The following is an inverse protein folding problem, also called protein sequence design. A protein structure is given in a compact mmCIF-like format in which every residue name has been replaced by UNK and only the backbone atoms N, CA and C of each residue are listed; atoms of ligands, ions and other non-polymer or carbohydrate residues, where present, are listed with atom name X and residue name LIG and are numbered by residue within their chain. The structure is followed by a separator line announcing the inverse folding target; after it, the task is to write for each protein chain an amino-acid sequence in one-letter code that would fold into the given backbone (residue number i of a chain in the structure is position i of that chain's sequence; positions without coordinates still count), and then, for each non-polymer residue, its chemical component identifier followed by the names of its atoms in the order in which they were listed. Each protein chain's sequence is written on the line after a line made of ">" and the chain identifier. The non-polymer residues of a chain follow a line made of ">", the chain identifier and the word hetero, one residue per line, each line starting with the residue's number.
data_IF_463134538531
#
_entry.id   IF_463134538531
#
_cell.length_a   1.000
_cell.length_b   1.000
_cell.length_c   1.000
_cell.angle_alpha   90.00
_cell.angle_beta   90.00
_cell.angle_gamma   90.00
#
_symmetry.space_group_name_H-M   'P 1'
#
loop_
_entity.id
_entity.type
_entity.pdbx_description
1 polymer ?
#
# COMPACT_ATOMS: atom_id res chain seq x y z
N UNK A 1 -19.60 -33.47 -28.38
CA UNK A 1 -19.40 -33.70 -26.98
C UNK A 1 -17.98 -33.08 -26.65
N UNK A 2 -16.78 -32.53 -27.89
CA UNK A 2 -15.46 -32.51 -27.62
C UNK A 2 -15.18 -30.79 -27.98
N UNK A 3 -14.93 -30.27 -26.64
CA UNK A 3 -15.00 -28.74 -26.60
C UNK A 3 -14.51 -28.58 -25.40
N UNK A 4 -15.20 -29.34 -24.37
CA UNK A 4 -14.90 -28.92 -22.95
C UNK A 4 -13.68 -29.23 -22.26
N UNK A 5 -12.77 -30.51 -22.98
CA UNK A 5 -11.94 -30.50 -22.72
C UNK A 5 -10.32 -29.71 -22.95
N UNK A 6 -10.60 -28.56 -23.89
CA UNK A 6 -9.56 -28.06 -24.09
C UNK A 6 -9.64 -26.31 -23.25
N UNK A 7 -10.64 -26.39 -22.80
CA UNK A 7 -10.86 -25.10 -21.73
C UNK A 7 -10.14 -25.46 -20.18
N UNK A 8 -10.28 -26.63 -19.78
CA UNK A 8 -9.76 -27.24 -18.70
C UNK A 8 -8.27 -27.34 -18.58
N UNK A 9 -7.85 -27.14 -19.61
CA UNK A 9 -5.93 -27.33 -19.84
C UNK A 9 -5.32 -25.81 -19.86
N UNK A 10 -6.16 -25.05 -20.30
CA UNK A 10 -6.03 -23.41 -20.20
C UNK A 10 -6.01 -22.73 -19.05
N UNK A 11 -7.15 -23.48 -18.18
CA UNK A 11 -7.74 -23.17 -16.85
C UNK A 11 -7.07 -23.46 -15.46
N UNK A 12 -5.82 -24.46 -15.72
CA UNK A 12 -5.19 -24.80 -14.53
C UNK A 12 -4.36 -23.39 -14.51
N UNK A 13 -4.66 -22.57 -13.41
CA UNK A 13 -3.65 -21.53 -12.59
C UNK A 13 -1.89 -21.55 -13.10
N UNK A 14 -1.49 -21.30 -13.74
CA UNK A 14 0.02 -21.76 -13.61
C UNK A 14 0.63 -21.74 -12.31
N UNK A 15 0.62 -22.97 -11.93
CA UNK A 15 1.22 -23.28 -10.26
C UNK A 15 2.00 -21.88 -9.99
N UNK A 16 2.98 -21.88 -10.62
CA UNK A 16 4.06 -20.50 -11.09
C UNK A 16 3.51 -19.32 -10.75
N UNK A 17 1.84 -19.03 -11.18
CA UNK A 17 1.62 -18.14 -11.42
C UNK A 17 0.74 -17.61 -9.97
N UNK A 18 0.30 -18.50 -9.00
CA UNK A 18 -0.08 -18.45 -7.81
C UNK A 18 0.75 -18.25 -6.69
N UNK A 19 1.87 -19.04 -7.29
CA UNK A 19 3.13 -18.96 -6.37
C UNK A 19 3.38 -17.48 -6.54
N UNK A 20 3.63 -16.81 -7.88
CA UNK A 20 3.52 -15.28 -8.04
C UNK A 20 3.07 -14.52 -7.37
N UNK A 21 1.39 -15.18 -7.40
CA UNK A 21 0.51 -14.10 -6.30
C UNK A 21 0.71 -14.22 -4.82
N UNK A 22 0.79 -15.29 -4.32
CA UNK A 22 1.24 -15.49 -3.08
C UNK A 22 2.50 -14.76 -2.94
N UNK A 23 3.40 -15.02 -3.50
CA UNK A 23 5.16 -14.20 -3.23
C UNK A 23 4.97 -12.75 -3.55
N UNK A 24 4.35 -12.22 -4.54
CA UNK A 24 3.97 -10.72 -4.86
C UNK A 24 2.92 -10.30 -4.04
N UNK A 25 2.27 -10.94 -3.07
CA UNK A 25 1.37 -10.33 -1.71
C UNK A 25 2.58 -10.29 -0.52
N UNK A 26 2.72 -8.93 0.05
CA UNK A 26 3.88 -8.89 0.91
C UNK A 26 4.80 -9.90 1.71
N UNK A 27 6.37 -10.20 1.23
CA UNK A 27 6.76 -11.42 1.52
C UNK A 27 7.03 -10.65 3.15
N UNK A 28 6.50 -9.91 3.66
CA UNK A 28 6.53 -8.83 5.53
C UNK A 28 5.65 -10.20 5.82
N UNK A 29 4.74 -11.12 5.33
CA UNK A 29 4.02 -11.79 6.00
C UNK A 29 4.82 -13.05 6.11
N UNK A 30 5.98 -13.55 5.52
CA UNK A 30 6.59 -14.65 5.15
C UNK A 30 8.40 -14.45 6.20
N UNK A 31 8.69 -13.03 5.99
CA UNK A 31 10.04 -12.83 7.01
C UNK A 31 9.67 -12.15 8.06
N UNK A 32 7.71 -12.10 8.36
CA UNK A 32 7.72 -12.11 10.17
C UNK A 32 8.22 -13.07 10.76
N UNK A 33 9.02 -13.88 10.66
CA UNK A 33 10.08 -14.37 12.04
C UNK A 33 10.36 -13.11 13.31
N UNK A 34 9.18 -13.09 13.57
CA UNK A 34 9.53 -11.87 14.59
C UNK A 34 8.58 -11.26 15.07
N UNK A 35 7.51 -10.47 13.84
CA UNK A 35 6.79 -9.10 14.06
C UNK A 35 5.12 -9.90 13.96
N UNK A 36 4.97 -10.99 13.78
CA UNK A 36 3.10 -11.44 13.78
C UNK A 36 2.18 -11.71 14.78
N UNK A 37 3.13 -11.71 15.91
CA UNK A 37 1.96 -12.33 16.60
C UNK A 37 1.64 -11.53 18.27
N UNK A 38 1.82 -10.26 18.05
CA UNK A 38 1.38 -9.22 18.54
C UNK A 38 0.93 -7.80 18.55
N UNK A 39 -0.04 -7.62 18.07
CA UNK A 39 -0.86 -6.34 17.79
C UNK A 39 -0.30 -5.18 18.42
N UNK A 40 1.21 -4.80 19.27
CA UNK A 40 1.06 -3.34 19.91
C UNK A 40 2.18 -2.86 18.81
N UNK A 41 1.86 -1.53 18.68
CA UNK A 41 3.05 -0.75 18.06
C UNK A 41 3.85 -0.71 19.56
N UNK A 42 5.26 -0.83 19.40
CA UNK A 42 6.19 -0.84 20.30
C UNK A 42 5.73 0.74 21.37
N UNK A 43 5.48 0.22 23.07
CA UNK A 43 5.05 1.22 23.13
C UNK A 43 5.85 3.03 23.14
N UNK A 44 7.72 2.49 22.68
CA UNK A 44 7.95 3.35 22.51
C UNK A 44 7.87 4.90 21.44
N UNK A 45 6.75 4.20 20.37
CA UNK A 45 6.22 4.84 19.02
C UNK A 45 5.45 5.56 18.95
N UNK A 46 4.49 5.59 20.35
CA UNK A 46 3.40 6.71 20.96
C UNK A 46 3.38 8.24 20.73
N UNK A 47 4.82 8.43 21.30
CA UNK A 47 5.02 9.63 21.37
C UNK A 47 5.90 10.48 20.40
N UNK A 48 6.35 9.41 19.37
CA UNK A 48 6.81 9.87 18.31
C UNK A 48 6.35 11.08 16.96
N UNK A 49 5.10 11.18 17.14
CA UNK A 49 4.54 12.43 16.37
C UNK A 49 5.39 13.82 17.15
N UNK A 50 5.34 13.85 18.83
CA UNK A 50 5.37 14.80 19.40
C UNK A 50 7.08 14.98 19.68
N UNK A 51 7.69 13.94 19.31
CA UNK A 51 9.17 14.30 19.75
C UNK A 51 10.34 15.14 19.07
N UNK A 52 10.89 15.89 19.70
CA UNK A 52 12.00 17.00 18.91
C UNK A 52 12.78 16.34 17.87
N UNK A 53 13.22 14.99 18.37
CA UNK A 53 13.57 14.16 17.23
C UNK A 53 13.71 12.32 17.46
N UNK A 54 12.47 12.52 16.33
CA UNK A 54 11.49 10.80 16.24
C UNK A 54 12.15 9.77 16.43
N UNK A 55 12.94 8.96 16.74
CA UNK A 55 14.13 7.81 17.24
C UNK A 55 12.98 7.27 15.89
N UNK A 56 13.03 6.91 14.87
CA UNK A 56 12.62 6.01 13.68
C UNK A 56 12.85 4.73 13.26
N UNK A 57 13.32 3.75 14.90
CA UNK A 57 13.80 2.14 14.31
C UNK A 57 13.72 1.07 13.90
N UNK A 58 12.03 1.32 13.82
CA UNK A 58 11.54 -0.26 13.02
C UNK A 58 11.32 -0.15 11.62
N UNK A 59 11.46 0.72 10.56
CA UNK A 59 10.48 -0.03 9.26
C UNK A 59 12.06 -0.28 8.15
N UNK A 60 13.04 0.10 8.17
CA UNK A 60 14.26 -0.58 7.41
C UNK A 60 15.47 -1.45 8.71
N UNK A 61 15.69 -2.57 9.17
CA UNK A 61 16.57 -2.54 9.52
C UNK A 61 17.48 -2.98 8.82
N UNK A 62 18.62 -2.20 8.19
CA UNK A 62 19.59 -2.98 8.03
C UNK A 62 20.45 -2.81 9.15
N UNK A 63 20.51 -4.13 9.85
CA UNK A 63 20.81 -4.35 10.98
C UNK A 63 22.78 -4.19 10.88
N UNK A 64 23.15 -4.24 9.89
CA UNK A 64 24.70 -4.18 9.15
C UNK A 64 25.57 -3.05 10.07
N UNK A 65 24.69 -1.62 10.20
CA UNK A 65 25.20 -0.63 10.46
C UNK A 65 25.37 -0.14 11.61
N UNK A 66 24.27 -0.41 11.83
CA UNK A 66 24.56 -0.40 14.05
C UNK A 66 25.29 -1.24 14.36
N UNK A 67 25.80 -2.27 14.16
CA UNK A 67 26.41 -2.88 15.24
C UNK A 67 28.17 -2.89 14.63
N UNK A 68 27.93 -2.60 13.61
CA UNK A 68 29.41 -2.50 12.70
C UNK A 68 30.25 -1.32 12.81
N UNK A 69 29.40 0.04 12.59
CA UNK A 69 30.20 1.64 13.11
C UNK A 69 29.69 2.27 13.79
N UNK A 70 28.84 2.23 14.75
CA UNK A 70 28.29 3.05 15.88
C UNK A 70 27.04 4.05 15.01
N UNK A 71 26.72 4.05 13.92
CA UNK A 71 26.05 4.86 13.10
C UNK A 71 24.43 4.58 12.94
N UNK A 72 23.43 5.13 13.12
CA UNK A 72 22.33 4.73 12.79
C UNK A 72 21.33 5.96 12.15
N UNK A 73 21.64 5.27 10.69
CA UNK A 73 20.87 6.11 9.91
C UNK A 73 19.85 5.33 10.05
N UNK A 74 18.54 6.52 9.75
CA UNK A 74 16.77 6.19 9.41
C UNK A 74 17.03 6.77 8.48
N UNK A 75 16.24 5.88 7.43
CA UNK A 75 15.11 5.67 6.10
C UNK A 75 13.55 6.16 6.63
N UNK A 76 13.48 7.32 6.39
CA UNK A 76 12.21 7.61 6.72
C UNK A 76 11.05 7.00 6.61
N UNK A 77 10.65 6.29 6.16
CA UNK A 77 9.45 5.42 5.46
C UNK A 77 9.67 4.26 4.59
N UNK A 78 9.81 4.44 3.17
CA UNK A 78 9.39 3.40 2.18
C UNK A 78 10.57 3.66 1.24
N UNK A 79 11.41 2.02 0.88
CA UNK A 79 12.35 2.22 -0.01
C UNK A 79 12.02 2.12 -1.62
N UNK A 80 11.39 2.59 -2.74
CA UNK A 80 10.89 2.44 -4.09
C UNK A 80 11.88 2.48 -5.19
N UNK A 81 11.75 2.49 -6.38
CA UNK A 81 12.81 1.79 -7.38
C UNK A 81 13.39 2.55 -7.69
N UNK A 82 14.92 2.17 -8.17
CA UNK A 82 16.18 3.35 -8.50
C UNK A 82 15.44 4.46 -9.70
N UNK A 83 15.85 5.09 -9.33
CA UNK A 83 15.87 6.81 -10.08
C UNK A 83 16.93 6.03 -11.93
N UNK A 84 18.16 5.94 -10.99
CA UNK A 84 19.45 5.51 -12.34
C UNK A 84 19.72 4.24 -11.68
N UNK A 85 20.10 4.15 -10.87
CA UNK A 85 21.29 2.75 -10.28
C UNK A 85 20.66 1.91 -9.59
N UNK A 86 20.51 0.43 -10.13
CA UNK A 86 21.67 0.22 -11.14
C UNK A 86 20.85 -0.20 -12.44
N UNK A 87 19.56 -0.11 -12.38
CA UNK A 87 18.58 0.45 -13.73
C UNK A 87 17.61 1.34 -13.30
N UNK A 88 17.04 2.05 -14.31
CA UNK A 88 15.30 3.20 -14.09
C UNK A 88 14.65 2.19 -13.63
N UNK A 89 13.90 1.86 -12.84
CA UNK A 89 12.60 1.50 -12.33
C UNK A 89 13.04 0.00 -11.34
N UNK A 90 14.57 0.01 -11.05
CA UNK A 90 14.70 -1.10 -10.58
C UNK A 90 14.27 -1.35 -9.51
N UNK A 91 13.99 -2.74 -8.68
CA UNK A 91 13.39 -2.80 -7.36
C UNK A 91 13.83 -4.18 -6.91
N UNK A 92 14.03 -4.32 -5.33
CA UNK A 92 13.93 -6.09 -4.99
C UNK A 92 12.50 -6.06 -4.44
N UNK A 93 12.21 -7.14 -4.67
CA UNK A 93 11.00 -7.73 -4.63
C UNK A 93 9.88 -7.15 -4.46
N UNK A 94 8.47 -7.14 -3.62
CA UNK A 94 7.53 -6.83 -3.41
C UNK A 94 7.42 -6.05 -1.92
N UNK A 95 7.70 -5.94 -1.72
CA UNK A 95 7.64 -5.03 -0.55
C UNK A 95 7.40 -3.63 -0.17
N UNK A 96 6.52 -2.92 0.99
CA UNK A 96 6.10 -1.86 0.78
C UNK A 96 5.33 -1.33 -0.27
N UNK A 97 5.45 -0.41 -1.06
CA UNK A 97 4.69 0.42 -2.20
C UNK A 97 4.65 -0.20 -3.23
N UNK A 98 5.31 -1.12 -3.43
CA UNK A 98 5.77 -2.04 -5.07
C UNK A 98 4.65 -3.25 -4.53
N UNK A 99 4.23 -3.70 -3.50
CA UNK A 99 3.03 -4.61 -3.32
C UNK A 99 1.97 -4.13 -3.26
N UNK A 100 1.37 -2.63 -2.77
CA UNK A 100 0.08 -2.26 -2.74
C UNK A 100 -0.08 -1.35 -4.30
N UNK A 101 1.22 -1.47 -4.60
CA UNK A 101 0.96 -1.16 -6.20
C UNK A 101 0.40 -2.03 -7.12
N UNK A 102 1.20 -3.34 -6.94
CA UNK A 102 0.71 -4.43 -7.62
C UNK A 102 -0.62 -4.79 -7.50
N UNK A 103 -1.51 -4.61 -5.91
CA UNK A 103 -2.40 -5.69 -5.23
C UNK A 103 -3.46 -4.29 -6.08
N UNK A 104 -3.21 -3.49 -6.16
CA UNK A 104 -4.04 -2.19 -6.50
C UNK A 104 -4.17 -2.44 -8.25
N UNK A 105 -3.21 -2.73 -9.11
CA UNK A 105 -3.07 -3.01 -9.70
C UNK A 105 -3.58 -4.22 -10.29
N UNK A 106 -3.74 -5.33 -9.97
CA UNK A 106 -4.32 -6.39 -10.33
C UNK A 106 -6.11 -6.74 -9.69
N UNK A 107 -6.51 -5.37 -9.46
CA UNK A 107 -8.19 -5.18 -8.23
C UNK A 107 -7.97 -5.43 -7.46
N UNK A 108 -7.54 -6.05 -6.53
CA UNK A 108 -7.78 -6.98 -5.10
C UNK A 108 -7.70 -6.09 -4.46
N UNK A 109 -6.75 -4.50 -4.08
CA UNK A 109 -7.15 -3.42 -3.29
C UNK A 109 -8.09 -2.65 -4.11
N UNK A 110 -9.57 -2.79 -3.57
CA UNK A 110 -10.45 -1.65 -3.70
C UNK A 110 -10.70 -0.80 -2.90
N UNK A 111 -9.98 -0.83 -1.55
CA UNK A 111 -10.60 0.37 -0.94
C UNK A 111 -9.15 0.53 0.36
N UNK A 112 -8.17 1.50 0.44
CA UNK A 112 -7.63 1.83 1.48
C UNK A 112 -7.45 3.11 2.20
N UNK A 113 -7.45 3.20 3.45
CA UNK A 113 -8.02 3.69 4.34
C UNK A 113 -6.44 5.14 4.42
N UNK A 114 -6.26 6.36 3.96
CA UNK A 114 -5.56 6.98 3.55
C UNK A 114 -5.73 8.44 3.28
N UNK A 115 -5.31 9.48 3.77
CA UNK A 115 -5.70 11.24 3.29
C UNK A 115 -4.78 11.37 2.51
N UNK A 116 -5.68 11.91 1.10
CA UNK A 116 -4.94 12.14 0.18
C UNK A 116 -4.32 13.46 -0.11
N UNK A 117 -4.36 14.07 0.84
CA UNK A 117 -3.42 15.11 0.93
C UNK A 117 -2.48 15.52 1.52
N UNK A 118 -1.98 13.87 2.20
CA UNK A 118 -0.85 14.00 2.91
C UNK A 118 0.31 13.64 2.05
N UNK A 119 1.40 13.77 2.68
CA UNK A 119 2.51 13.48 1.60
C UNK A 119 3.32 11.92 1.21
N UNK A 120 3.58 11.27 0.15
CA UNK A 120 3.97 10.04 0.09
C UNK A 120 5.63 10.53 0.27
N UNK A 121 5.44 9.95 1.61
CA UNK A 121 7.01 9.87 2.28
C UNK A 121 7.84 8.95 1.83
N UNK A 122 8.76 8.41 0.26
CA UNK A 122 9.33 7.58 0.03
C UNK A 122 10.69 8.13 -0.34
N UNK A 123 11.34 7.12 -0.68
CA UNK A 123 12.97 7.35 -1.10
C UNK A 123 13.38 6.27 -1.78
N UNK A 124 13.95 6.35 -3.62
CA UNK A 124 14.31 5.73 -4.37
C UNK A 124 15.41 4.91 -3.67
N UNK A 125 15.54 4.14 -4.17
CA UNK A 125 16.77 2.57 -3.33
C UNK A 125 17.97 3.27 -3.65
N UNK A 126 18.59 3.57 -5.00
CA UNK A 126 19.70 4.16 -5.00
C UNK A 126 19.86 5.48 -4.42
N UNK A 127 19.29 6.63 -4.04
CA UNK A 127 19.39 7.61 -2.94
C UNK A 127 19.40 7.27 -1.62
N UNK A 128 18.83 6.04 -1.51
CA UNK A 128 19.14 5.26 -0.01
C UNK A 128 20.12 5.02 0.24
N UNK A 129 20.74 3.97 -0.47
CA UNK A 129 22.01 3.42 -0.76
C UNK A 129 23.12 4.37 -0.55
N UNK A 130 23.20 5.25 -1.92
CA UNK A 130 23.84 6.73 -1.62
C UNK A 130 24.25 7.13 0.17
N UNK A 131 22.69 7.62 0.50
CA UNK A 131 23.08 8.10 2.06
C UNK A 131 23.62 7.15 2.69
N UNK A 132 23.52 5.75 2.58
CA UNK A 132 23.97 5.37 3.39
C UNK A 132 25.17 5.08 3.69
N UNK A 133 25.77 4.87 2.70
CA UNK A 133 27.74 4.98 2.29
C UNK A 133 27.65 6.13 2.95
N UNK A 134 27.29 7.77 2.68
CA UNK A 134 27.72 8.56 3.24
C UNK A 134 27.49 8.77 4.35
N UNK A 135 26.36 8.17 5.65
CA UNK A 135 26.56 7.69 6.94
C UNK A 135 27.71 7.26 7.41
N UNK A 136 27.75 6.09 6.89
CA UNK A 136 29.15 5.21 6.91
C UNK A 136 30.21 5.71 7.02
N UNK A 137 31.21 6.72 5.73
CA UNK A 137 31.97 7.40 5.43
C UNK A 137 32.28 8.65 6.82
N UNK A 138 30.97 9.44 6.81
CA UNK A 138 31.65 10.05 7.54
C UNK A 138 31.42 9.76 9.36
N UNK A 139 31.11 8.51 9.63
CA UNK A 139 31.35 7.48 10.29
C UNK A 139 32.58 7.61 10.78
N UNK A 140 33.15 6.64 9.57
CA UNK A 140 34.85 6.32 9.64
C UNK A 140 35.78 7.46 9.53
N UNK A 141 35.69 8.89 9.62
CA UNK A 141 36.17 9.85 9.53
C UNK A 141 36.46 10.61 10.65
N UNK A 142 35.19 10.55 11.12
CA UNK A 142 34.57 11.01 12.85
C UNK A 142 35.61 9.80 14.05
N UNK A 143 35.34 8.78 13.31
CA UNK A 143 36.06 7.52 14.41
C UNK A 143 37.63 7.98 14.54
N UNK A 144 38.07 8.34 13.24
CA UNK A 144 39.91 8.51 12.57
C UNK A 144 40.09 9.84 13.64
N UNK A 145 39.32 10.76 13.80
CA UNK A 145 39.85 12.32 14.48
C UNK A 145 39.44 11.84 16.09
N UNK A 146 38.49 11.50 16.39
CA UNK A 146 38.23 11.55 18.02
C UNK A 146 39.49 10.64 18.47
N UNK A 147 40.38 11.62 19.41
CA UNK A 147 41.17 10.85 20.32
C UNK A 147 40.82 9.96 21.86
N UNK A 148 39.79 10.48 21.81
CA UNK A 148 38.81 10.15 23.13
C UNK A 148 38.07 8.50 22.59
N UNK A 149 38.39 7.92 24.02
CA UNK A 149 37.37 6.09 23.68
C UNK A 149 36.10 6.29 24.13
N UNK A 150 35.79 7.64 24.77
CA UNK A 150 34.14 7.70 25.23
C UNK A 150 33.32 8.04 24.01
N UNK A 151 33.87 8.71 22.84
CA UNK A 151 32.96 9.55 21.80
C UNK A 151 32.91 8.79 20.67
N UNK A 152 34.28 7.74 20.84
CA UNK A 152 34.25 6.62 19.47
C UNK A 152 32.81 6.31 19.29
N UNK A 153 32.47 5.30 20.73
CA UNK A 153 30.88 4.49 21.19
C UNK A 153 29.99 5.38 20.69
N UNK A 154 29.48 6.77 20.62
CA UNK A 154 28.42 7.39 20.75
C UNK A 154 27.79 7.04 19.22
N UNK A 155 26.80 6.79 19.19
CA UNK A 155 25.82 6.93 18.40
C UNK A 155 25.54 7.89 17.73
N UNK A 156 26.04 7.92 16.19
CA UNK A 156 25.66 8.93 15.77
C UNK A 156 24.18 8.63 14.73
N UNK A 157 23.46 10.09 14.85
CA UNK A 157 21.96 9.41 14.13
C UNK A 157 21.50 10.54 12.98
N UNK A 158 21.63 9.77 11.77
CA UNK A 158 21.62 10.88 10.75
C UNK A 158 19.94 10.31 10.41
N UNK A 159 19.19 11.08 9.52
CA UNK A 159 17.89 11.10 8.81
C UNK A 159 17.75 11.33 7.98
N UNK A 160 17.84 10.23 6.83
CA UNK A 160 18.01 10.22 5.27
C UNK A 160 16.35 10.25 4.75
N UNK A 161 16.20 11.56 4.50
CA UNK A 161 14.75 11.86 4.63
C UNK A 161 14.97 12.97 2.98
N UNK A 162 13.66 12.94 2.23
CA UNK A 162 13.44 13.87 0.94
C UNK A 162 12.67 15.16 2.10
N UNK A 163 12.98 16.21 1.76
CA UNK A 163 11.86 17.34 1.75
C UNK A 163 10.65 17.50 1.70
N UNK A 164 9.38 17.61 2.69
CA UNK A 164 8.23 17.44 2.59
C UNK A 164 7.59 18.52 1.00
N UNK A 165 8.42 19.81 0.65
CA UNK A 165 8.11 20.21 -0.74
C UNK A 165 8.19 19.37 -1.87
N UNK A 166 9.34 18.79 -1.70
CA UNK A 166 9.69 17.83 -2.95
C UNK A 166 9.04 16.56 -3.10
N UNK A 167 8.11 15.96 -2.32
CA UNK A 167 7.43 14.85 -2.49
C UNK A 167 5.82 15.28 -2.94
N UNK A 168 5.54 14.18 -3.89
CA UNK A 168 4.18 14.44 -4.13
C UNK A 168 3.40 13.63 -3.22
N UNK A 169 1.75 14.15 -3.04
CA UNK A 169 1.04 13.57 -2.48
C UNK A 169 0.66 12.46 -2.66
N UNK A 170 -0.03 11.87 -1.74
CA UNK A 170 -0.82 10.36 -1.40
C UNK A 170 -1.98 10.31 -2.73
N UNK A 171 -2.70 10.98 -2.93
CA UNK A 171 -3.57 11.58 -4.22
C UNK A 171 -3.39 11.09 -5.14
N UNK A 172 -2.11 12.27 -5.98
CA UNK A 172 -1.48 12.61 -7.04
C UNK A 172 -1.01 11.23 -7.54
N UNK A 173 -0.15 10.53 -6.70
CA UNK A 173 0.55 9.22 -7.14
C UNK A 173 -0.03 8.39 -6.94
N UNK A 174 -1.02 8.39 -6.53
CA UNK A 174 -2.20 6.35 -6.67
C UNK A 174 -3.10 7.44 -8.04
N UNK A 175 -3.08 8.42 -8.34
CA UNK A 175 -3.91 8.97 -9.63
C UNK A 175 -3.18 8.74 -10.61
N UNK A 176 -1.72 9.22 -10.90
CA UNK A 176 -0.81 9.20 -11.89
C UNK A 176 -0.71 7.77 -11.67
N UNK A 177 -0.03 6.60 -10.67
CA UNK A 177 -0.59 5.27 -11.36
C UNK A 177 -1.75 4.55 -11.75
N UNK A 178 -2.69 4.93 -11.67
CA UNK A 178 -3.78 4.59 -11.96
C UNK A 178 -3.87 4.90 -13.51
N UNK A 179 -3.48 5.74 -13.96
CA UNK A 179 -3.92 6.40 -15.14
C UNK A 179 -2.62 5.62 -15.93
N UNK A 180 -1.26 5.43 -15.70
CA UNK A 180 -0.18 4.55 -16.14
C UNK A 180 -0.46 3.23 -15.86
N UNK A 181 -1.29 2.46 -15.07
CA UNK A 181 -1.60 1.38 -15.52
C UNK A 181 -2.98 0.86 -16.06
N UNK A 182 -3.78 1.79 -16.57
CA UNK A 182 -4.41 1.59 -17.62
C UNK A 182 -4.02 1.98 -19.19
N UNK A 183 -2.57 2.39 -19.28
CA UNK A 183 -1.58 2.41 -20.63
C UNK A 183 -1.07 1.24 -20.66
N UNK A 184 -0.63 0.71 -19.54
CA UNK A 184 0.53 -0.49 -19.49
C UNK A 184 0.26 -1.52 -18.05
N UNK A 185 -1.20 -1.98 -18.44
CA UNK A 185 -1.86 -2.92 -17.34
C UNK A 185 -0.90 -3.94 -17.11
N UNK A 186 -1.03 -4.99 -15.88
CA UNK A 186 -0.42 -6.27 -15.86
C UNK A 186 -1.11 -7.45 -16.73
N UNK A 187 -0.34 -8.37 -17.23
CA UNK A 187 -0.87 -9.35 -17.61
C UNK A 187 -2.05 -10.33 -17.34
N UNK A 188 -1.68 -10.27 -15.62
CA UNK A 188 -2.62 -11.17 -14.91
C UNK A 188 -3.47 -9.70 -13.86
N UNK A 189 -4.37 -9.87 -13.68
CA UNK A 189 -5.59 -9.19 -12.78
C UNK A 189 -7.06 -9.99 -12.29
N UNK A 190 -7.15 -9.56 -11.51
CA UNK A 190 -8.43 -10.90 -10.81
C UNK A 190 -9.74 -9.89 -10.79
N UNK A 191 -9.48 -8.08 -10.67
CA UNK A 191 -10.67 -7.86 -11.37
C UNK A 191 -10.03 -6.61 -11.70
N UNK A 192 -11.53 -5.80 -12.06
CA UNK A 192 -10.81 -4.21 -12.99
C UNK A 192 -9.97 -3.53 -11.49
N UNK A 193 -8.71 -2.48 -12.21
CA UNK A 193 -7.95 -1.72 -11.14
C UNK A 193 -9.02 -0.48 -11.29
N UNK A 194 -10.21 -0.44 -10.14
CA UNK A 194 -10.97 1.33 -10.06
C UNK A 194 -10.90 1.27 -8.77
N UNK A 195 -10.10 1.21 -7.67
CA UNK A 195 -9.76 1.59 -6.59
C UNK A 195 -9.88 2.79 -6.15
N UNK A 196 -10.47 3.23 -4.56
CA UNK A 196 -10.15 4.56 -4.27
C UNK A 196 -9.70 4.28 -2.85
N UNK A 197 -9.04 5.64 -2.38
CA UNK A 197 -8.57 6.18 -0.71
C UNK A 197 -9.86 6.72 -0.68
N UNK A 198 -10.10 6.42 1.23
CA UNK A 198 -11.09 6.80 1.79
C UNK A 198 -9.93 7.49 3.18
N UNK A 199 -10.63 8.45 3.06
CA UNK A 199 -10.16 9.54 4.59
C UNK A 199 -10.77 8.96 5.71
N UNK A 200 -12.43 8.89 5.96
CA UNK A 200 -12.83 8.09 6.71
C UNK A 200 -12.62 6.49 6.96
N UNK A 201 -12.62 6.09 8.48
CA UNK A 201 -11.89 4.51 8.60
C UNK A 201 -13.59 3.96 8.58
N UNK A 202 -14.93 4.59 8.91
CA UNK A 202 -15.63 3.66 8.63
C UNK A 202 -16.47 3.57 7.14
N UNK A 203 -16.18 4.32 6.48
CA UNK A 203 -16.17 4.31 4.78
C UNK A 203 -15.32 3.18 3.90
N UNK A 204 -14.03 3.29 4.72
CA UNK A 204 -13.05 2.39 3.94
C UNK A 204 -13.27 1.36 4.73
N UNK A 205 -13.77 0.80 5.87
CA UNK A 205 -14.55 -0.45 6.95
C UNK A 205 -15.89 -0.83 5.83
N UNK A 206 -16.41 -0.11 5.43
CA UNK A 206 -18.07 -0.47 4.79
C UNK A 206 -17.73 -0.71 3.77
N UNK A 207 -16.66 -0.36 2.91
CA UNK A 207 -15.95 -0.98 1.43
C UNK A 207 -14.89 -2.21 1.59
N UNK A 208 -13.97 -2.06 2.37
CA UNK A 208 -13.40 -3.92 2.80
C UNK A 208 -14.77 -4.77 3.02
N UNK A 209 -15.96 -4.46 3.50
CA UNK A 209 -16.80 -5.77 3.79
C UNK A 209 -17.75 -5.76 2.37
N UNK A 210 -17.49 -4.52 1.59
CA UNK A 210 -18.49 -4.91 0.24
C UNK A 210 -18.19 -5.03 -1.03
N UNK A 211 -16.46 -4.75 -0.70
CA UNK A 211 -15.34 -5.24 -2.26
C UNK A 211 -14.56 -6.37 -1.89
N UNK A 212 -13.90 -6.13 -0.92
CA UNK A 212 -13.25 -7.45 -0.54
C UNK A 212 -13.77 -8.61 -0.14
N UNK A 213 -14.17 -8.71 0.87
CA UNK A 213 -14.79 -9.64 1.94
C UNK A 213 -15.99 -10.45 1.07
N UNK A 214 -16.88 -9.73 0.82
CA UNK A 214 -18.27 -10.58 0.67
C UNK A 214 -18.10 -11.05 -1.10
N UNK A 215 -17.32 -10.42 -2.26
CA UNK A 215 -16.95 -11.17 -3.06
C UNK A 215 -16.14 -12.54 -2.94
N UNK A 216 -14.84 -12.47 -2.05
CA UNK A 216 -13.83 -13.36 -2.05
C UNK A 216 -14.25 -14.46 -1.09
N UNK A 217 -16.24 -14.15 -0.45
CA UNK A 217 -16.73 -15.53 0.14
C UNK A 217 -17.48 -15.95 -0.81
N UNK A 218 -18.11 -15.25 -1.67
CA UNK A 218 -18.73 -15.67 -2.87
C UNK A 218 -18.25 -16.30 -3.96
N UNK A 219 -17.12 -15.64 -4.07
CA UNK A 219 -16.21 -16.81 -5.19
C UNK A 219 -15.92 -18.03 -4.72
N UNK A 220 -15.23 -17.77 -3.73
CA UNK A 220 -14.81 -18.94 -2.71
C UNK A 220 -15.39 -20.53 -2.63
N UNK A 221 -17.04 -19.66 -2.16
CA UNK A 221 -17.84 -20.37 -2.39
C UNK A 221 -18.59 -21.29 -3.41
N UNK A 222 -18.34 -20.35 -4.57
CA UNK A 222 -18.73 -21.07 -5.70
C UNK A 222 -17.40 -22.07 -6.18
N UNK A 223 -16.40 -22.08 -5.57
CA UNK A 223 -15.05 -22.78 -6.06
C UNK A 223 -15.15 -24.07 -5.22
N UNK A 224 -15.55 -24.04 -3.95
CA UNK A 224 -16.01 -25.25 -3.41
C UNK A 224 -16.82 -25.91 -4.24
N UNK A 225 -18.24 -25.46 -4.32
CA UNK A 225 -19.34 -26.59 -4.77
C UNK A 225 -18.80 -26.70 -5.97
N UNK A 226 -17.98 -26.18 -7.17
CA UNK A 226 -17.78 -26.47 -8.49
C UNK A 226 -15.67 -27.64 -7.77
N UNK A 227 -15.84 -28.30 -6.92
CA UNK A 227 -14.50 -28.96 -6.34
C UNK A 227 -13.17 -28.43 -6.55
N UNK A 228 -13.03 -26.86 -6.90
CA UNK A 228 -11.69 -26.11 -6.75
C UNK A 228 -11.52 -25.87 -5.03
N UNK A 229 -10.40 -25.31 -4.91
CA UNK A 229 -9.80 -25.33 -3.88
C UNK A 229 -10.10 -23.47 -3.45
N UNK A 230 -10.73 -23.29 -2.63
CA UNK A 230 -10.94 -21.72 -2.43
C UNK A 230 -9.25 -21.26 -1.94
N UNK A 231 -9.29 -19.40 -2.29
CA UNK A 231 -7.88 -19.11 -2.04
C UNK A 231 -8.24 -17.61 -1.60
N UNK A 232 -9.37 -16.91 -2.49
CA UNK A 232 -9.08 -15.52 -2.54
C UNK A 232 -9.94 -14.75 -0.79
N UNK A 233 -10.42 -15.57 -0.14
CA UNK A 233 -10.36 -15.04 1.72
C UNK A 233 -9.01 -15.15 2.28
N UNK A 234 -8.03 -15.78 1.52
CA UNK A 234 -6.85 -15.84 2.14
C UNK A 234 -5.85 -14.96 1.54
N UNK A 235 -6.28 -14.34 0.19
CA UNK A 235 -6.14 -13.21 -0.26
C UNK A 235 -6.12 -12.29 0.34
N UNK A 236 -7.49 -11.57 0.30
CA UNK A 236 -8.08 -10.63 1.00
C UNK A 236 -7.25 -10.79 2.49
N UNK A 237 -7.31 -11.08 3.39
CA UNK A 237 -6.48 -11.56 4.74
C UNK A 237 -5.36 -10.80 4.80
N UNK A 238 -4.53 -10.99 3.41
CA UNK A 238 -3.27 -10.47 3.39
C UNK A 238 -2.95 -9.22 3.29
N UNK A 239 -3.93 -8.74 2.41
CA UNK A 239 -4.46 -8.02 2.00
C UNK A 239 -4.54 -6.88 3.30
N UNK A 240 -5.50 -7.09 3.89
CA UNK A 240 -6.26 -6.46 4.87
C UNK A 240 -5.34 -6.47 5.94
N UNK A 241 -4.44 -7.47 6.26
CA UNK A 241 -3.27 -7.30 7.12
C UNK A 241 -2.10 -6.33 6.52
N UNK A 242 -1.63 -6.22 5.66
CA UNK A 242 -0.33 -5.06 4.78
C UNK A 242 -1.17 -4.02 4.72
N UNK A 243 -2.20 -3.80 4.57
CA UNK A 243 -3.33 -2.21 4.97
C UNK A 243 -3.27 -1.48 5.92
N UNK A 244 -3.30 -2.71 6.61
CA UNK A 244 -3.48 -2.22 8.11
C UNK A 244 -2.07 -1.43 8.58
N UNK A 245 -1.45 -2.42 8.46
CA UNK A 245 0.27 -1.57 8.85
C UNK A 245 0.18 -0.53 8.09
N UNK A 246 0.35 -0.61 6.91
CA UNK A 246 0.53 0.85 6.39
C UNK A 246 -0.46 1.99 6.61
N UNK A 247 -1.45 2.07 7.15
CA UNK A 247 -2.30 2.49 7.91
C UNK A 247 -1.99 3.91 8.62
N UNK A 248 -1.20 3.58 9.68
CA UNK A 248 -0.77 4.79 10.53
C UNK A 248 0.27 5.29 10.15
N UNK A 249 0.30 5.34 8.71
CA UNK A 249 1.18 6.55 8.14
C UNK A 249 0.66 6.93 7.22
N UNK A 250 -0.18 6.62 6.47
CA UNK A 250 -1.11 6.96 5.08
C UNK A 250 -2.00 7.89 5.55
N UNK A 251 -2.14 8.10 7.45
CA UNK A 251 -3.19 8.48 7.86
C UNK A 251 -3.14 10.02 8.43
N UNK A 252 -1.25 9.56 8.72
CA UNK A 252 -0.69 10.68 9.01
C UNK A 252 0.22 11.81 8.25
N UNK A 253 0.40 12.95 8.27
CA UNK A 253 1.29 13.84 8.23
C UNK A 253 2.81 14.05 8.51
N UNK A 254 4.03 13.65 7.96
CA UNK A 254 4.85 13.48 8.92
C UNK A 254 5.98 14.09 7.84
N UNK A 255 6.76 15.41 8.78
CA UNK A 255 8.04 16.21 8.58
C UNK A 255 9.14 15.25 8.88
N UNK A 256 9.86 14.56 8.41
CA UNK A 256 11.45 14.72 9.11
C UNK A 256 12.31 15.66 8.53
N UNK A 257 12.86 15.69 10.19
CA UNK A 257 14.24 16.37 10.35
C UNK A 257 15.61 16.12 9.95
N UNK A 258 16.18 16.63 8.64
CA UNK A 258 17.61 16.03 7.95
C UNK A 258 18.51 16.94 8.11
N UNK A 259 18.46 18.16 8.86
CA UNK A 259 19.71 18.92 8.65
C UNK A 259 20.59 18.12 9.17
N UNK A 260 20.98 17.30 9.84
CA UNK A 260 22.44 16.62 10.43
C UNK A 260 22.92 15.89 8.90
N UNK A 261 21.93 15.19 8.17
CA UNK A 261 21.80 14.96 6.84
C UNK A 261 22.81 15.84 5.73
N UNK A 262 22.23 16.78 5.45
CA UNK A 262 22.64 18.04 4.88
C UNK A 262 23.79 18.45 5.36
N UNK A 263 24.16 18.95 6.39
CA UNK A 263 25.57 19.22 6.75
C UNK A 263 26.21 18.18 6.34
N UNK A 264 26.39 17.11 6.38
CA UNK A 264 26.64 16.14 5.86
C UNK A 264 27.43 15.98 4.74
N UNK A 265 26.19 15.91 3.90
CA UNK A 265 26.50 16.35 2.25
C UNK A 265 27.04 17.28 1.75
N UNK A 266 26.90 18.57 2.34
CA UNK A 266 27.38 19.82 1.91
C UNK A 266 28.68 19.54 2.33
N UNK A 267 29.82 18.71 2.74
CA UNK A 267 30.53 18.18 3.06
C UNK A 267 31.60 17.70 1.75
N UNK A 268 30.73 17.05 1.24
CA UNK A 268 31.76 16.46 0.39
C UNK A 268 32.61 17.37 -0.76
N UNK A 269 33.74 17.02 -1.41
CA UNK A 269 33.70 17.67 -2.72
C UNK A 269 32.68 17.45 -3.75
N UNK A 270 33.28 17.90 -5.46
CA UNK A 270 32.22 17.95 -6.37
C UNK A 270 32.40 16.06 -6.64
N UNK A 271 33.28 15.42 -6.61
CA UNK A 271 33.66 13.75 -7.13
C UNK A 271 32.57 13.22 -6.71
N UNK A 272 32.60 13.22 -5.11
CA UNK A 272 31.89 12.51 -3.93
C UNK A 272 30.97 13.04 -4.27
N UNK A 273 30.22 14.52 -4.43
CA UNK A 273 28.68 14.32 -4.62
C UNK A 273 27.78 14.23 -5.68
N UNK A 274 28.61 14.02 -6.93
CA UNK A 274 28.17 13.67 -8.42
C UNK A 274 28.39 11.61 -8.26
N UNK A 275 28.94 11.36 -7.70
CA UNK A 275 29.00 9.81 -7.50
C UNK A 275 27.81 9.35 -5.94
N UNK A 276 28.01 10.32 -5.25
CA UNK A 276 26.97 9.45 -4.17
C UNK A 276 25.90 10.38 -4.41
N UNK A 277 24.99 10.70 -5.20
CA UNK A 277 24.41 11.60 -5.27
C UNK A 277 22.35 11.49 -4.56
N UNK A 278 22.32 11.90 -3.14
CA UNK A 278 21.09 11.77 -2.30
C UNK A 278 20.06 12.82 -3.06
N UNK A 279 20.05 13.48 -3.63
CA UNK A 279 19.29 14.35 -4.49
C UNK A 279 17.96 14.21 -4.77
N UNK A 280 16.37 14.50 -4.26
CA UNK A 280 15.58 14.25 -4.99
C UNK A 280 14.61 15.28 -5.42
N UNK A 281 14.91 16.49 -5.43
CA UNK A 281 13.86 17.93 -5.11
C UNK A 281 13.58 18.33 -6.32
N UNK A 282 14.40 17.36 -7.34
CA UNK A 282 14.01 17.88 -8.73
C UNK A 282 13.50 16.59 -9.37
N UNK A 283 12.84 15.83 -9.10
CA UNK A 283 12.22 14.79 -9.50
C UNK A 283 10.81 14.88 -10.03
N UNK A 284 10.35 14.42 -11.87
CA UNK A 284 9.44 14.53 -12.19
C UNK A 284 8.87 13.09 -11.67
N UNK A 285 7.76 13.39 -10.72
CA UNK A 285 7.14 12.53 -10.06
C UNK A 285 5.69 11.14 -10.90
N UNK A 286 5.56 11.87 -12.11
CA UNK A 286 4.77 11.53 -13.49
C UNK A 286 5.91 10.54 -14.10
N UNK A 287 7.12 10.93 -14.52
CA UNK A 287 7.86 10.15 -15.43
C UNK A 287 8.47 8.77 -14.42
N UNK A 288 8.96 9.33 -12.93
CA UNK A 288 9.31 8.32 -11.90
C UNK A 288 8.46 7.20 -12.45
N UNK A 289 7.06 7.49 -11.45
CA UNK A 289 6.10 6.42 -11.46
C UNK A 289 5.94 5.94 -12.70
N UNK A 290 5.94 6.27 -13.92
CA UNK A 290 5.88 5.70 -14.99
C UNK A 290 6.89 4.61 -15.11
N UNK A 291 7.83 5.07 -14.81
CA UNK A 291 9.70 4.25 -15.07
C UNK A 291 9.38 2.95 -13.77
N UNK A 292 8.80 3.75 -12.55
CA UNK A 292 8.68 2.72 -11.55
C UNK A 292 7.52 1.22 -11.80
N UNK A 293 6.51 2.02 -12.53
CA UNK A 293 5.00 0.70 -12.83
C UNK A 293 6.04 0.21 -14.03
N UNK A 294 7.01 0.66 -15.08
CA UNK A 294 7.77 -0.28 -16.39
C UNK A 294 8.71 -1.20 -15.32
N UNK A 295 9.69 -0.93 -14.80
CA UNK A 295 10.35 -1.40 -14.35
C UNK A 295 9.79 -2.98 -13.17
N UNK A 296 8.69 -2.38 -12.66
CA UNK A 296 8.12 -3.92 -11.13
C UNK A 296 7.53 -4.74 -12.45
N UNK A 297 6.94 -4.34 -13.75
CA UNK A 297 6.67 -5.38 -15.08
C UNK A 297 7.71 -5.84 -15.35
N UNK A 298 8.85 -5.19 -15.27
CA UNK A 298 10.21 -6.33 -15.93
C UNK A 298 10.71 -7.30 -15.04
N UNK A 299 11.42 -6.39 -13.85
CA UNK A 299 11.82 -7.09 -12.77
C UNK A 299 11.32 -7.83 -11.80
N UNK A 300 9.86 -7.54 -11.50
CA UNK A 300 9.29 -8.33 -10.42
C UNK A 300 8.41 -9.13 -11.06
N UNK A 301 7.43 -8.44 -11.81
CA UNK A 301 6.62 -9.53 -12.89
C UNK A 301 7.04 -10.46 -13.82
N UNK A 302 8.07 -10.15 -14.13
CA UNK A 302 8.86 -10.81 -15.35
C UNK A 302 7.99 -10.61 -16.92
N UNK A 303 7.16 -9.41 -17.24
CA UNK A 303 6.66 -9.53 -17.81
C UNK A 303 7.24 -8.44 -19.17
N UNK A 304 7.16 -8.87 -20.15
CA UNK A 304 8.18 -8.69 -21.37
C UNK A 304 7.08 -7.19 -22.27
N UNK A 305 7.71 -6.15 -22.67
CA UNK A 305 6.68 -5.25 -23.32
C UNK A 305 5.71 -6.22 -24.69
N UNK A 306 6.18 -7.06 -24.49
CA UNK A 306 5.34 -7.92 -26.31
C UNK A 306 4.05 -8.33 -25.36
N UNK A 307 3.99 -8.13 -24.28
CA UNK A 307 3.00 -9.02 -23.70
C UNK A 307 2.04 -7.40 -23.02
N UNK A 308 1.68 -6.65 -23.61
CA UNK A 308 1.22 -5.37 -23.41
C UNK A 308 -0.08 -5.45 -24.12
N UNK A 309 -0.17 -5.88 -25.65
CA UNK A 309 -0.98 -5.81 -26.33
C UNK A 309 -2.71 -6.94 -25.39
N UNK A 310 -1.65 -8.02 -25.19
CA UNK A 310 -2.61 -9.04 -24.49
C UNK A 310 -3.00 -8.51 -23.16
N UNK A 311 -2.08 -7.66 -21.96
CA UNK A 311 -2.61 -7.46 -21.20
C UNK A 311 -4.00 -6.09 -21.25
N UNK A 312 -3.67 -5.83 -22.08
CA UNK A 312 -5.05 -4.17 -22.66
C UNK A 312 -6.08 -4.93 -23.39
N UNK A 313 -6.04 -5.90 -24.02
CA UNK A 313 -7.32 -6.98 -24.06
C UNK A 313 -8.27 -7.77 -22.96
N UNK A 314 -7.29 -7.57 -21.46
CA UNK A 314 -7.69 -8.64 -20.42
C UNK A 314 -8.37 -7.66 -19.76
N UNK A 315 -7.60 -6.16 -19.39
CA UNK A 315 -8.38 -5.05 -19.13
C UNK A 315 -9.30 -4.46 -19.53
N UNK A 316 -9.69 -4.37 -21.34
CA UNK A 316 -10.88 -4.35 -21.36
C UNK A 316 -11.94 -5.49 -21.18
N UNK A 317 -11.73 -6.57 -20.88
CA UNK A 317 -12.83 -7.53 -20.81
C UNK A 317 -13.12 -7.37 -19.01
N UNK A 318 -12.01 -7.30 -18.27
CA UNK A 318 -12.52 -7.07 -16.57
C UNK A 318 -13.35 -5.84 -16.61
N UNK A 319 -12.99 -4.60 -17.44
CA UNK A 319 -13.99 -3.05 -17.34
C UNK A 319 -15.77 -3.54 -17.26
N UNK A 320 -15.25 -4.35 -18.88
CA UNK A 320 -17.33 -4.80 -19.62
C UNK A 320 -17.65 -5.56 -18.22
N UNK A 321 -16.66 -5.84 -17.47
CA UNK A 321 -17.17 -7.54 -16.69
C UNK A 321 -17.58 -6.47 -15.21
N UNK A 322 -16.72 -5.65 -14.88
CA UNK A 322 -16.66 -4.92 -13.73
C UNK A 322 -18.33 -4.18 -14.21
N UNK A 323 -18.73 -3.17 -15.04
CA UNK A 323 -19.37 -2.56 -15.50
C UNK A 323 -20.85 -3.15 -15.72
N UNK A 324 -20.89 -4.59 -16.42
CA UNK A 324 -22.03 -5.53 -16.52
C UNK A 324 -22.41 -6.12 -14.87
N UNK A 325 -21.54 -6.58 -14.25
CA UNK A 325 -21.89 -6.71 -12.39
C UNK A 325 -22.39 -5.38 -11.62
N UNK A 326 -21.97 -4.08 -11.78
CA UNK A 326 -22.33 -2.88 -11.18
C UNK A 326 -23.97 -2.60 -12.04
N UNK A 327 -24.18 -2.48 -13.13
CA UNK A 327 -24.97 -2.68 -13.80
C UNK A 327 -26.60 -4.03 -13.06
N UNK A 328 -25.70 -5.21 -12.71
CA UNK A 328 -26.61 -5.87 -12.24
C UNK A 328 -26.93 -6.32 -10.91
N UNK A 329 -26.16 -5.30 -10.19
CA UNK A 329 -25.85 -5.29 -8.73
C UNK A 329 -27.18 -3.96 -8.55
N UNK A 330 -26.87 -2.95 -9.87
CA UNK A 330 -28.11 -1.71 -9.09
C UNK A 330 -29.70 -2.15 -9.84
N UNK A 331 -29.07 -2.91 -10.76
CA UNK A 331 -30.70 -3.07 -11.35
C UNK A 331 -31.53 -4.43 -9.88
N UNK A 332 -31.00 -4.87 -9.82
CA UNK A 332 -31.74 -6.45 -8.58
C UNK A 332 -31.25 -5.70 -7.40
N UNK A 333 -30.92 -4.37 -6.87
CA UNK A 333 -31.19 -3.95 -5.22
C UNK A 333 -32.30 -3.18 -6.16
N UNK A 334 -32.21 -2.28 -6.98
CA UNK A 334 -33.82 -1.48 -7.53
C UNK A 334 -34.51 -2.32 -7.36
N UNK A 335 -35.21 -3.58 -7.86
CA UNK A 335 -35.98 -4.28 -8.23
C UNK A 335 -36.35 -5.03 -6.74
N UNK A 336 -35.51 -5.31 -6.01
CA UNK A 336 -35.32 -5.95 -4.37
C UNK A 336 -36.26 -4.79 -3.22
N UNK A 337 -35.92 -3.80 -3.88
CA UNK A 337 -36.37 -2.68 -2.99
C UNK A 337 -37.56 -2.28 -3.84
N UNK A 338 -38.07 -1.93 -4.75
CA UNK A 338 -39.36 -1.85 -5.21
C UNK A 338 -40.36 -2.97 -5.47
N UNK A 339 -39.85 -4.01 -4.92
CA UNK A 339 -41.06 -5.24 -4.95
C UNK A 339 -41.50 -5.86 -3.15
N UNK A 340 -40.37 -4.96 -2.46
CA UNK A 340 -40.62 -4.99 -1.09
C UNK A 340 -41.11 -3.52 -0.69
N UNK A 341 -41.51 -2.57 -1.76
CA UNK A 341 -41.67 -0.97 -0.90
C UNK A 341 -43.05 -1.37 -0.07
N UNK A 342 -44.04 -1.65 -0.75
CA UNK A 342 -44.36 -1.59 0.07
C UNK A 342 -45.20 -2.07 1.39
N UNK A 343 -44.35 -3.32 1.95
CA UNK A 343 -43.88 -4.02 3.29
C UNK A 343 -42.63 -3.02 4.15
N UNK A 344 -42.10 -2.28 3.45
CA UNK A 344 -41.18 -1.54 3.97
C UNK A 344 -42.19 -0.28 4.95
N UNK A 345 -42.97 0.20 3.53
CA UNK A 345 -43.79 1.68 3.85
C UNK A 345 -44.81 1.13 5.20
N UNK A 346 -45.81 -0.09 5.11
CA UNK A 346 -46.11 -0.54 5.90
C UNK A 346 -45.42 -0.50 7.78
N UNK A 347 -44.71 -0.79 7.46
CA UNK A 347 -43.81 -1.45 8.91
C UNK A 347 -42.90 -0.55 9.07
N UNK A 348 -42.78 0.44 8.30
CA UNK A 348 -42.34 2.37 9.11
C UNK A 348 -43.41 3.01 9.33
N UNK A 349 -44.70 2.78 8.52
CA UNK A 349 -46.04 3.07 9.55
C UNK A 349 -46.33 3.02 11.06
N UNK A 350 -46.88 1.49 11.07
CA UNK A 350 -46.69 0.63 11.73
C UNK A 350 -45.49 0.80 13.26
N UNK A 351 -44.60 1.08 12.97
CA UNK A 351 -43.54 1.55 14.39
C UNK A 351 -43.94 3.28 14.39
N UNK A 352 -43.87 3.96 13.77
CA UNK A 352 -44.12 5.46 13.79
C UNK A 352 -45.18 5.38 14.57
N UNK A 353 -46.63 4.73 14.34
CA UNK A 353 -47.68 5.00 14.88
C UNK A 353 -47.71 4.28 16.64
N UNK A 354 -47.04 3.31 16.54
CA UNK A 354 -46.69 2.87 17.99
C UNK A 354 -45.40 3.64 18.82
N UNK A 355 -44.49 4.34 18.26
CA UNK A 355 -43.67 5.21 18.89
C UNK A 355 -44.53 5.93 19.20
N UNK A 356 -45.15 6.83 18.15
CA UNK A 356 -46.26 8.12 18.65
C UNK A 356 -47.60 7.44 19.90
N UNK A 357 -47.82 6.49 19.49
CA UNK A 357 -48.78 5.99 21.38
C UNK A 357 -48.46 5.98 22.36
N UNK A 358 -46.72 5.53 22.16
CA UNK A 358 -45.85 5.20 23.31
C UNK A 358 -45.85 6.97 24.13
N UNK A 359 -45.20 7.76 23.08
CA UNK A 359 -45.12 9.23 23.36
C UNK A 359 -46.80 9.85 24.12
N UNK A 360 -47.55 9.52 23.63
CA UNK A 360 -48.96 10.61 23.88
C UNK A 360 -49.17 9.50 25.25
N UNK A 361 -49.28 8.44 25.37
CA UNK A 361 -49.40 7.86 27.19
C UNK A 361 -48.16 8.40 27.58
N UNK A 362 -47.08 8.27 27.58
CA UNK A 362 -46.04 9.07 28.72
C UNK A 362 -46.38 10.28 29.15
N UNK A 363 -46.47 11.16 28.05
CA UNK A 363 -46.70 12.39 28.41
C UNK A 363 -48.40 12.38 29.10
N UNK A 364 -48.91 11.96 28.65
CA UNK A 364 -50.44 11.55 29.25
C UNK A 364 -50.71 11.37 31.04
N UNK A 365 -49.30 10.71 31.38
CA UNK A 365 -49.21 9.81 32.57
C UNK A 365 -48.92 11.43 33.81
N UNK A 366 -47.61 12.17 32.66
CA UNK A 366 -47.01 13.02 33.56
C UNK A 366 -47.57 14.40 33.45
N UNK A 367 -48.92 14.10 33.13
CA UNK A 367 -49.90 15.66 33.13
C UNK A 367 -50.85 15.35 34.74
N UNK A 368 -50.90 14.01 34.95
CA UNK A 368 -52.21 13.59 35.86
C UNK A 368 -51.28 13.29 37.11
N UNK A 369 -49.95 13.16 36.98
CA UNK A 369 -49.65 13.12 38.45
C UNK A 369 -48.97 14.26 39.05
#
# INVERSE_FOLDING_TARGET
>A
MYHLKSLARQGAMRQQELTTLVKALPTAALQARGYATEHQIPDRLKDVPTAKDPRFFDMVDLPLLIGLLNCACSIAFAVTAAISEPLPGWIEGVTGPTGLMIGAARGVIRSMHCNPLYSSTVIPVDKAINGLILCGYQRAKASSQEKAPSKRNEVHFCNLCISKKALTSWGDSIETGRRFFYETPLSFSLWYPGGSIKKNYYHHLFCVIFFHYLPAYFIDFLMLISGQKPFLVNVQRKVSMGLKLLQYYTTKDWEFQNEKFQEMSSQLNAIDEEMFDTSVGQLNWETYISTYIMGMRTYILRESPSTLPYARKVLRRLYILDCVSKVLFFTLTFWFLWTHMDGFVESGDAFIRSSLSSIYHERNNTIHA
#
